data_IF_450427786380
#
_entry.id   IF_450427786380
#
_cell.length_a   1.000
_cell.length_b   1.000
_cell.length_c   1.000
_cell.angle_alpha   90.00
_cell.angle_beta   90.00
_cell.angle_gamma   90.00
#
_symmetry.space_group_name_H-M   'P 1'
#
loop_
_entity.id
_entity.type
_entity.pdbx_description
1 polymer ?
#
# COMPACT_ATOMS: atom_id res chain seq x y z
N UNK A 1 -8.83 43.76 -26.01
CA UNK A 1 -9.48 42.96 -25.92
C UNK A 1 -8.82 41.22 -25.54
N UNK A 2 -8.07 41.24 -26.92
CA UNK A 2 -6.90 40.19 -26.79
C UNK A 2 -6.52 39.54 -25.44
N UNK A 3 -5.73 40.31 -24.64
CA UNK A 3 -5.21 40.20 -23.56
C UNK A 3 -5.88 39.64 -22.38
N UNK A 4 -7.45 39.96 -22.02
CA UNK A 4 -8.02 39.47 -21.25
C UNK A 4 -8.21 37.92 -21.04
N UNK A 5 -8.60 37.71 -22.61
CA UNK A 5 -8.61 35.79 -22.81
C UNK A 5 -7.85 35.30 -22.72
N UNK A 6 -6.81 35.85 -22.58
CA UNK A 6 -5.58 34.85 -22.31
C UNK A 6 -5.25 34.55 -20.77
N UNK A 7 -5.79 35.69 -20.02
CA UNK A 7 -5.42 35.47 -18.57
C UNK A 7 -6.14 35.12 -17.87
N UNK A 8 -7.67 34.82 -18.35
CA UNK A 8 -8.27 33.75 -18.20
C UNK A 8 -8.41 32.54 -18.51
N UNK A 9 -7.82 31.76 -19.40
CA UNK A 9 -7.02 30.55 -19.97
C UNK A 9 -6.18 29.97 -19.16
N UNK A 10 -5.29 31.13 -19.03
CA UNK A 10 -4.30 30.74 -18.43
C UNK A 10 -4.40 30.05 -16.37
N UNK A 11 -5.62 30.88 -15.96
CA UNK A 11 -6.13 30.62 -14.55
C UNK A 11 -6.71 29.55 -14.96
N UNK A 12 -7.50 29.18 -15.32
CA UNK A 12 -8.40 27.79 -15.84
C UNK A 12 -7.31 26.59 -15.56
N UNK A 13 -6.84 27.36 -16.68
CA UNK A 13 -5.73 25.71 -17.14
C UNK A 13 -4.95 25.67 -15.50
N UNK A 14 -4.28 26.49 -14.83
CA UNK A 14 -3.65 26.15 -13.43
C UNK A 14 -4.53 25.43 -12.22
N UNK A 15 -6.07 25.94 -12.46
CA UNK A 15 -7.03 26.06 -11.45
C UNK A 15 -7.09 24.06 -12.21
N UNK A 16 -7.30 23.49 -13.56
CA UNK A 16 -7.23 22.04 -13.61
C UNK A 16 -5.97 21.39 -13.76
N UNK A 17 -5.07 22.04 -13.51
CA UNK A 17 -3.75 21.48 -13.30
C UNK A 17 -3.72 20.83 -11.50
N UNK A 18 -3.52 22.19 -10.77
CA UNK A 18 -3.70 21.85 -9.81
C UNK A 18 -4.95 20.70 -8.93
N UNK A 19 -5.97 21.04 -9.43
CA UNK A 19 -7.07 20.04 -9.23
C UNK A 19 -6.43 18.62 -9.78
N UNK A 20 -5.90 18.08 -10.69
CA UNK A 20 -5.31 16.93 -10.84
C UNK A 20 -3.67 16.80 -10.20
N UNK A 21 -2.99 17.49 -9.93
CA UNK A 21 -2.47 17.19 -8.86
C UNK A 21 -2.76 16.03 -7.81
N UNK A 22 -3.71 17.27 -7.18
CA UNK A 22 -4.74 16.84 -5.26
C UNK A 22 -4.54 15.48 -5.59
N UNK A 23 -5.40 15.42 -6.84
CA UNK A 23 -6.25 14.17 -7.41
C UNK A 23 -5.12 13.12 -7.11
N UNK A 24 -4.13 13.24 -8.29
CA UNK A 24 -3.24 12.29 -8.06
C UNK A 24 -2.36 11.72 -6.54
N UNK A 25 -2.20 13.06 -6.30
CA UNK A 25 -1.09 12.64 -4.55
C UNK A 25 -2.29 11.89 -3.35
N UNK A 26 -3.42 12.19 -3.69
CA UNK A 26 -4.76 11.55 -3.09
C UNK A 26 -4.55 10.01 -3.02
N UNK A 27 -4.91 9.84 -4.58
CA UNK A 27 -4.45 8.20 -5.12
C UNK A 27 -3.14 7.45 -4.92
N UNK A 28 -2.52 8.21 -4.77
CA UNK A 28 -1.13 7.40 -4.26
C UNK A 28 -0.79 7.50 -3.10
N UNK A 29 -1.38 8.96 -2.05
CA UNK A 29 -1.15 8.16 -0.46
C UNK A 29 -2.26 7.25 -0.10
N UNK A 30 -3.29 6.65 -1.02
CA UNK A 30 -4.61 5.78 -0.49
C UNK A 30 -3.60 4.64 -0.85
N UNK A 31 -2.94 4.39 -2.13
CA UNK A 31 -2.23 3.40 -2.54
C UNK A 31 -1.28 2.73 -1.20
N UNK A 32 -0.32 3.54 -1.16
CA UNK A 32 0.51 3.50 0.21
C UNK A 32 0.24 3.18 1.23
N UNK A 33 -0.85 3.49 2.01
CA UNK A 33 -1.83 3.48 2.88
C UNK A 33 -2.20 1.93 2.81
N UNK A 34 -3.05 1.48 1.64
CA UNK A 34 -3.49 0.39 1.48
C UNK A 34 -2.11 -0.88 1.44
N UNK A 35 -1.21 -0.31 0.62
CA UNK A 35 -0.42 -1.26 1.05
C UNK A 35 0.49 -1.62 2.29
N UNK A 36 0.76 -0.61 3.25
CA UNK A 36 0.82 -0.56 4.67
C UNK A 36 -0.22 -1.58 5.07
N UNK A 37 -1.11 -1.34 5.40
CA UNK A 37 -2.47 -1.98 5.76
C UNK A 37 -2.33 -3.93 5.47
N UNK A 38 -2.03 -4.00 4.59
CA UNK A 38 -2.10 -5.80 3.66
C UNK A 38 -0.86 -6.07 4.37
N UNK A 39 0.59 -5.23 4.37
CA UNK A 39 1.53 -5.67 4.93
C UNK A 39 1.20 -6.40 6.48
N UNK A 40 1.20 -5.20 6.91
CA UNK A 40 0.51 -5.04 8.97
C UNK A 40 -0.22 -6.49 9.10
N UNK A 41 -1.31 -7.02 8.11
CA UNK A 41 -2.71 -7.83 8.10
C UNK A 41 -1.52 -9.39 8.01
N UNK A 42 -0.60 -9.13 6.61
CA UNK A 42 -0.29 -10.42 6.30
C UNK A 42 0.74 -10.48 7.65
N UNK A 43 1.24 -9.97 8.30
CA UNK A 43 2.26 -9.96 9.91
C UNK A 43 1.58 -10.41 10.84
N UNK A 44 0.21 -10.04 11.00
CA UNK A 44 -0.64 -10.22 12.48
C UNK A 44 -1.05 -11.53 11.74
N UNK A 45 -1.81 -12.13 10.68
CA UNK A 45 -2.45 -13.41 10.13
C UNK A 45 -1.39 -14.30 10.41
N UNK A 46 0.01 -13.86 10.05
CA UNK A 46 1.05 -14.81 10.00
C UNK A 46 1.45 -15.71 11.61
N UNK A 47 1.36 -14.38 12.27
CA UNK A 47 1.53 -14.55 13.51
C UNK A 47 0.56 -15.25 14.48
N UNK A 48 -0.63 -15.36 13.97
CA UNK A 48 -1.55 -15.89 14.57
C UNK A 48 -1.86 -17.39 14.14
N UNK A 49 -1.67 -17.21 12.87
CA UNK A 49 -1.07 -19.03 12.14
C UNK A 49 -0.13 -19.98 12.72
N UNK A 50 0.48 -18.89 13.50
CA UNK A 50 1.79 -20.22 14.15
C UNK A 50 0.70 -20.75 15.30
N UNK A 51 0.32 -19.56 16.10
CA UNK A 51 -0.66 -19.77 17.23
C UNK A 51 -1.47 -21.09 17.32
N UNK A 52 -2.44 -20.88 15.85
CA UNK A 52 -3.46 -21.78 16.16
C UNK A 52 -2.68 -22.78 15.59
N UNK A 53 -1.51 -23.27 14.66
CA UNK A 53 -0.79 -24.81 14.45
C UNK A 53 -0.01 -24.63 15.90
N UNK A 54 0.43 -24.16 16.95
CA UNK A 54 0.48 -24.51 18.42
C UNK A 54 -0.62 -25.00 19.10
N UNK A 55 -1.33 -24.43 18.41
CA UNK A 55 -2.69 -24.91 19.45
C UNK A 55 -3.51 -26.51 18.97
N UNK A 56 -2.90 -26.74 17.14
CA UNK A 56 -3.44 -28.21 17.06
C UNK A 56 -2.51 -29.18 17.10
N UNK A 57 -1.18 -28.81 17.56
CA UNK A 57 -0.03 -29.79 18.25
C UNK A 57 -0.66 -30.65 19.11
N UNK A 58 -0.36 -32.15 18.64
CA UNK A 58 -1.09 -33.32 19.39
C UNK A 58 -0.11 -33.42 20.78
N UNK A 59 0.89 -32.79 20.91
CA UNK A 59 1.22 -32.85 22.16
C UNK A 59 0.83 -31.97 23.52
N UNK A 60 -0.27 -30.78 23.00
CA UNK A 60 -0.57 -30.33 23.54
C UNK A 60 -1.91 -30.09 23.53
N UNK A 61 -3.07 -30.70 24.13
CA UNK A 61 -4.09 -30.77 23.36
C UNK A 61 -5.50 -29.57 23.95
N UNK A 62 -5.47 -29.16 22.72
CA UNK A 62 -6.20 -27.71 23.01
C UNK A 62 -7.19 -28.43 22.06
N UNK A 63 -8.91 -27.49 22.14
CA UNK A 63 -9.91 -27.54 21.31
C UNK A 63 -9.64 -26.56 20.24
N UNK A 64 -9.58 -27.04 19.08
CA UNK A 64 -10.25 -25.81 18.41
C UNK A 64 -11.26 -25.59 17.93
N UNK A 65 -12.35 -24.47 18.82
CA UNK A 65 -13.70 -24.37 18.62
C UNK A 65 -14.30 -23.10 17.90
N UNK A 66 -15.43 -23.03 16.87
CA UNK A 66 -15.96 -22.17 16.39
C UNK A 66 -15.80 -20.94 17.47
N UNK A 67 -15.70 -20.43 18.83
CA UNK A 67 -15.84 -19.46 19.55
C UNK A 67 -13.98 -18.98 19.44
N UNK A 68 -12.80 -19.43 19.64
CA UNK A 68 -11.75 -19.45 19.16
C UNK A 68 -11.25 -19.39 17.94
N UNK A 69 -12.22 -19.74 17.05
CA UNK A 69 -11.79 -19.21 15.60
C UNK A 69 -12.33 -17.62 15.64
N UNK A 70 -13.41 -17.18 16.17
CA UNK A 70 -14.20 -15.70 16.11
C UNK A 70 -13.53 -14.96 16.92
N UNK A 71 -12.62 -15.01 18.11
CA UNK A 71 -12.01 -14.41 19.20
C UNK A 71 -10.50 -13.99 18.28
N UNK A 72 -9.93 -14.63 17.57
CA UNK A 72 -8.77 -14.81 16.89
C UNK A 72 -9.44 -13.68 16.06
N UNK A 73 -9.98 -14.04 14.91
CA UNK A 73 -10.77 -12.63 13.78
C UNK A 73 -10.56 -11.43 14.37
N UNK A 74 -11.42 -11.28 15.87
CA UNK A 74 -11.72 -10.05 16.20
C UNK A 74 -10.44 -9.89 16.83
N UNK A 75 -9.68 -10.24 17.07
CA UNK A 75 -8.03 -10.10 17.39
C UNK A 75 -6.95 -9.53 16.20
N UNK A 76 -7.37 -10.09 15.49
CA UNK A 76 -6.81 -9.85 14.00
C UNK A 76 -7.08 -8.11 13.73
N UNK A 77 -8.36 -8.19 13.62
CA UNK A 77 -8.35 -7.10 13.06
C UNK A 77 -8.51 -5.83 14.54
N UNK A 78 -8.25 -6.25 15.07
CA UNK A 78 -7.76 -5.42 16.04
C UNK A 78 -6.48 -4.85 16.39
N UNK A 79 -6.03 -6.04 16.47
CA UNK A 79 -4.54 -5.68 15.99
C UNK A 79 -3.95 -4.68 14.67
N UNK A 80 -4.90 -5.08 13.63
CA UNK A 80 -4.38 -4.09 12.49
C UNK A 80 -4.75 -3.12 12.49
N UNK A 81 -5.83 -2.42 13.37
CA UNK A 81 -6.47 -1.05 13.83
C UNK A 81 -5.23 -0.48 14.45
N UNK A 82 -4.91 -1.11 15.54
CA UNK A 82 -3.96 -0.42 16.38
C UNK A 82 -2.57 -0.18 16.01
N UNK A 83 -2.43 -1.19 15.18
CA UNK A 83 -0.91 -0.88 14.07
C UNK A 83 -1.02 -0.19 13.20
N UNK A 84 -2.04 -0.11 12.67
CA UNK A 84 -2.27 0.86 11.46
C UNK A 84 -3.39 1.66 12.03
N UNK A 85 -3.33 2.60 12.63
CA UNK A 85 -4.24 3.63 13.15
C UNK A 85 -4.10 5.11 11.90
N UNK A 86 -2.66 5.24 11.87
CA UNK A 86 -2.09 6.47 10.76
C UNK A 86 -3.13 6.10 9.28
N UNK A 87 -2.20 4.73 8.90
CA UNK A 87 -2.81 4.65 7.68
C UNK A 87 -4.26 4.48 7.77
N UNK A 88 -5.44 3.99 8.23
CA UNK A 88 -6.41 4.13 8.61
C UNK A 88 -6.98 5.51 8.23
N UNK A 89 -6.50 6.32 9.44
CA UNK A 89 -7.02 7.88 9.19
C UNK A 89 -6.73 8.72 8.38
N UNK A 90 -5.38 8.42 7.17
CA UNK A 90 -5.45 8.73 5.81
C UNK A 90 -6.37 8.13 5.02
N UNK A 91 -6.80 7.19 5.16
CA UNK A 91 -7.69 6.90 4.03
C UNK A 91 -9.22 7.31 4.15
N UNK A 92 -9.76 7.31 5.58
CA UNK A 92 -10.66 7.87 6.04
C UNK A 92 -10.71 9.22 5.81
N UNK A 93 -9.57 10.09 5.91
CA UNK A 93 -9.65 11.36 5.35
C UNK A 93 -9.39 11.52 3.86
N UNK A 94 -9.09 11.07 3.23
CA UNK A 94 -8.88 10.85 1.50
C UNK A 94 -10.26 10.68 1.24
N UNK A 95 -10.64 9.72 1.48
CA UNK A 95 -11.64 8.74 1.04
C UNK A 95 -13.15 9.16 1.56
N UNK A 96 -13.21 9.87 2.48
CA UNK A 96 -14.57 10.22 3.60
C UNK A 96 -14.96 8.63 4.36
N UNK A 97 -14.12 7.60 4.44
CA UNK A 97 -14.62 6.26 5.00
C UNK A 97 -15.22 6.54 6.16
N UNK A 98 -16.29 5.92 6.51
CA UNK A 98 -16.82 5.33 7.52
C UNK A 98 -16.47 4.74 8.45
N UNK A 99 -16.09 4.69 10.17
CA UNK A 99 -15.88 3.37 10.38
C UNK A 99 -16.31 1.82 10.39
N UNK A 100 -17.47 1.97 9.87
CA UNK A 100 -18.03 0.52 9.80
C UNK A 100 -17.36 0.14 8.22
N UNK A 101 -17.45 1.22 7.15
CA UNK A 101 -16.53 0.83 6.49
C UNK A 101 -14.62 0.93 6.68
N UNK A 102 -14.19 1.01 6.97
CA UNK A 102 -13.15 0.47 7.55
C UNK A 102 -13.09 -0.92 8.23
N UNK A 103 -14.13 -1.11 9.15
CA UNK A 103 -13.95 -1.99 9.78
C UNK A 103 -14.39 -3.28 8.99
N UNK A 104 -15.21 -3.44 7.54
CA UNK A 104 -15.71 -4.78 7.04
C UNK A 104 -14.07 -4.74 5.73
N UNK A 105 -13.47 -3.18 5.46
CA UNK A 105 -12.44 -3.70 4.80
C UNK A 105 -11.38 -4.46 5.28
N UNK A 106 -11.44 -3.91 6.93
CA UNK A 106 -10.46 -5.10 7.64
C UNK A 106 -10.20 -6.36 7.98
N UNK A 107 -11.81 -6.33 8.11
CA UNK A 107 -12.20 -7.70 8.08
C UNK A 107 -11.99 -8.57 6.23
N UNK A 108 -12.36 -7.80 5.40
CA UNK A 108 -12.15 -8.13 3.80
C UNK A 108 -10.60 -8.63 4.06
N UNK A 109 -9.84 -7.73 4.46
CA UNK A 109 -8.12 -7.87 4.00
C UNK A 109 -7.71 -9.40 5.12
N UNK A 110 -8.16 -9.30 6.20
CA UNK A 110 -8.01 -10.15 6.88
C UNK A 110 -7.84 -11.92 6.82
N UNK A 111 -9.25 -11.57 6.43
CA UNK A 111 -10.12 -13.05 4.97
C UNK A 111 -9.32 -13.50 3.94
N UNK A 112 -9.07 -12.44 3.36
CA UNK A 112 -8.16 -12.87 2.35
C UNK A 112 -6.97 -13.29 2.38
N UNK A 113 -6.09 -12.70 3.73
CA UNK A 113 -5.06 -13.41 4.09
C UNK A 113 -4.79 -14.54 4.54
N UNK A 114 -5.77 -15.16 5.26
CA UNK A 114 -6.11 -16.39 5.70
C UNK A 114 -6.74 -17.52 4.25
N UNK A 115 -7.20 -17.08 3.68
CA UNK A 115 -7.28 -17.62 2.42
C UNK A 115 -6.40 -18.20 1.56
N UNK A 116 -5.40 -16.78 1.40
CA UNK A 116 -3.66 -16.89 0.45
C UNK A 116 -3.10 -17.89 1.42
N UNK A 117 -3.05 -17.63 2.61
CA UNK A 117 -2.45 -18.74 3.54
C UNK A 117 -2.96 -20.71 3.94
N UNK A 118 -4.15 -20.39 3.22
CA UNK A 118 -5.06 -21.83 2.95
C UNK A 118 -4.84 -22.10 1.36
N UNK A 119 -4.36 -21.10 0.74
CA UNK A 119 -3.96 -21.77 -0.29
C UNK A 119 -2.58 -22.15 -1.04
N UNK A 120 -1.67 -21.38 -0.14
CA UNK A 120 -0.53 -21.68 -0.51
C UNK A 120 1.02 -22.16 0.52
N UNK A 121 0.44 -22.46 1.49
CA UNK A 121 1.45 -24.03 2.40
C UNK A 121 2.49 -22.49 2.96
N UNK A 122 2.69 -21.52 2.99
CA UNK A 122 3.89 -21.05 3.78
C UNK A 122 5.27 -20.40 2.52
N UNK A 123 4.56 -20.95 1.21
CA UNK A 123 5.47 -20.04 -0.18
C UNK A 123 5.55 -18.83 0.21
N UNK A 124 6.01 -18.24 1.18
CA UNK A 124 6.38 -16.93 1.07
C UNK A 124 6.23 -15.51 0.26
N UNK A 125 4.43 -14.94 -0.11
CA UNK A 125 4.40 -13.82 -0.71
C UNK A 125 5.39 -12.57 -0.93
N UNK A 126 6.37 -12.78 -1.49
CA UNK A 126 7.06 -11.30 -0.86
C UNK A 126 6.42 -9.74 -1.22
N UNK A 127 5.70 -9.54 0.09
CA UNK A 127 4.92 -8.30 0.25
C UNK A 127 6.42 -7.14 -0.37
N UNK A 128 5.91 -6.55 -1.21
CA UNK A 128 6.72 -5.56 -1.84
C UNK A 128 6.71 -4.79 -0.67
N UNK A 129 8.07 -4.25 -0.28
CA UNK A 129 8.18 -3.20 0.85
C UNK A 129 7.49 -2.35 0.77
N UNK A 130 7.29 -0.90 1.22
CA UNK A 130 6.28 0.23 1.33
C UNK A 130 7.57 1.22 1.13
N UNK A 131 7.74 1.77 0.39
CA UNK A 131 8.60 2.66 -0.63
C UNK A 131 8.89 3.64 0.91
N UNK A 132 10.72 3.71 0.30
CA UNK A 132 11.70 4.61 1.62
C UNK A 132 10.94 5.77 1.56
N UNK A 133 10.37 6.45 0.97
CA UNK A 133 9.44 7.87 0.92
C UNK A 133 8.57 7.75 1.67
N UNK A 134 7.96 6.70 1.83
CA UNK A 134 6.52 6.63 2.84
C UNK A 134 7.25 6.35 3.90
N UNK A 135 8.23 5.36 4.91
CA UNK A 135 9.16 5.56 6.04
C UNK A 135 9.61 6.74 6.32
N UNK A 136 10.09 7.25 5.47
CA UNK A 136 10.19 8.40 5.64
C UNK A 136 9.61 10.02 6.66
N UNK A 137 8.34 9.71 5.91
CA UNK A 137 7.26 10.85 6.12
C UNK A 137 6.62 10.04 7.56
N UNK A 138 6.96 8.90 8.15
CA UNK A 138 6.46 8.42 9.32
C UNK A 138 7.95 8.69 10.08
N UNK A 139 8.38 9.48 10.96
CA UNK A 139 9.51 8.90 11.85
C UNK A 139 9.51 7.48 12.76
N UNK A 140 10.66 7.45 13.28
CA UNK A 140 10.87 6.22 13.91
C UNK A 140 9.78 5.85 15.19
N UNK A 141 9.27 6.94 15.33
CA UNK A 141 8.05 6.56 16.12
C UNK A 141 6.77 6.78 16.06
N UNK A 142 6.66 6.89 14.74
CA UNK A 142 4.99 7.08 14.27
C UNK A 142 4.42 8.30 13.74
N UNK A 143 4.94 9.49 14.80
CA UNK A 143 4.34 10.57 14.59
C UNK A 143 5.00 11.42 13.17
N UNK A 144 3.87 12.16 13.07
CA UNK A 144 4.19 13.21 11.76
C UNK A 144 5.34 14.05 11.90
N UNK A 145 5.87 14.42 11.59
CA UNK A 145 7.32 15.31 11.37
C UNK A 145 6.16 17.16 12.04
N UNK A 146 6.18 16.91 13.43
CA UNK A 146 5.59 18.61 13.69
C UNK A 146 6.76 19.13 12.98
N UNK A 147 6.14 20.42 12.12
CA UNK A 147 7.08 21.53 11.87
C UNK A 147 6.51 22.35 13.26
N UNK A 148 8.09 22.33 13.81
CA UNK A 148 8.52 22.71 15.05
C UNK A 148 7.96 24.20 14.83
N UNK A 149 6.92 24.54 15.67
CA UNK A 149 7.23 25.77 16.46
C UNK A 149 7.93 25.99 18.25
N UNK A 150 8.61 26.70 18.34
CA UNK A 150 9.49 26.72 19.34
C UNK A 150 8.52 26.66 20.56
N UNK A 151 8.95 25.79 21.36
CA UNK A 151 8.00 25.99 22.53
C UNK A 151 8.63 26.85 23.85
N UNK A 152 8.05 27.70 24.10
CA UNK A 152 8.63 28.55 24.50
C UNK A 152 8.11 28.13 26.29
N UNK A 153 9.61 28.10 27.26
CA UNK A 153 9.59 27.30 28.33
C UNK A 153 8.70 27.86 29.30
N UNK A 154 8.09 26.97 30.24
CA UNK A 154 7.33 27.44 31.18
C UNK A 154 8.78 26.48 31.75
N UNK A 155 8.87 27.83 32.61
CA UNK A 155 9.77 27.35 33.94
C UNK A 155 9.00 26.80 35.37
N UNK A 156 9.67 25.47 35.39
CA UNK A 156 9.03 24.78 36.74
C UNK A 156 9.59 25.51 37.74
N UNK A 157 9.35 26.39 38.73
CA UNK A 157 10.32 26.86 39.70
C UNK A 157 9.66 26.35 40.92
N UNK A 158 9.67 25.76 41.95
CA UNK A 158 8.84 25.38 43.09
C UNK A 158 9.75 24.02 44.27
N UNK A 159 10.24 24.29 44.42
CA UNK A 159 11.17 23.24 45.52
C UNK A 159 9.82 23.52 46.84
N UNK A 160 8.84 22.64 47.39
CA UNK A 160 8.12 23.10 48.59
C UNK A 160 7.19 22.25 48.58
N UNK A 161 7.24 20.92 49.36
CA UNK A 161 6.39 20.17 50.71
C UNK A 161 5.16 19.61 49.92
N UNK A 162 5.85 18.28 49.97
CA UNK A 162 4.68 17.33 49.43
C UNK A 162 3.96 16.52 50.66
N UNK A 163 2.96 17.45 51.22
CA UNK A 163 2.50 17.25 52.61
C UNK A 163 0.76 16.88 51.98
N UNK A 164 0.30 15.54 52.09
CA UNK A 164 -0.86 15.52 52.65
C UNK A 164 -1.71 15.81 51.46
N UNK A 165 -2.36 15.29 50.91
CA UNK A 165 -3.81 15.29 49.73
C UNK A 165 -4.38 14.25 49.85
N UNK A 166 -4.95 14.32 50.99
CA UNK A 166 -6.44 13.50 51.12
C UNK A 166 -7.20 13.66 50.44
N UNK A 167 -8.02 13.04 49.62
CA UNK A 167 -9.71 13.17 49.37
C UNK A 167 -10.81 14.46 48.91
N UNK A 168 -10.62 14.95 47.50
CA UNK A 168 -11.30 15.53 47.13
C UNK A 168 -11.01 16.18 45.36
N UNK A 169 -11.81 15.37 44.70
CA UNK A 169 -12.38 16.10 43.41
C UNK A 169 -12.20 17.72 43.15
N UNK A 170 -11.17 18.49 42.43
CA UNK A 170 -11.15 19.49 42.32
C UNK A 170 -10.82 19.48 40.76
N UNK A 171 -12.26 19.44 40.13
CA UNK A 171 -12.03 19.57 38.21
C UNK A 171 -11.73 21.32 38.29
N UNK A 172 -11.08 21.23 37.26
CA UNK A 172 -11.34 23.08 36.84
C UNK A 172 -11.72 23.24 36.40
N UNK A 173 -13.15 24.38 37.02
CA UNK A 173 -13.59 25.10 36.06
C UNK A 173 -13.27 26.02 34.81
N UNK A 174 -13.92 25.23 33.42
CA UNK A 174 -13.55 26.23 32.22
C UNK A 174 -13.77 27.53 32.54
N UNK A 175 -12.95 28.45 32.19
CA UNK A 175 -12.42 30.07 32.12
C UNK A 175 -13.24 30.18 30.93
N UNK A 176 -14.33 31.10 30.27
CA UNK A 176 -14.51 31.21 29.27
C UNK A 176 -13.84 32.39 28.40
N UNK A 177 -12.40 32.89 28.52
CA UNK A 177 -12.06 33.12 27.36
C UNK A 177 -10.88 32.32 26.31
N UNK A 178 -11.02 30.92 27.02
CA UNK A 178 -10.42 29.55 26.05
C UNK A 178 -11.22 29.40 24.85
N UNK A 179 -12.66 29.94 24.48
CA UNK A 179 -13.77 29.45 23.33
C UNK A 179 -13.75 30.95 22.28
N UNK A 180 -12.30 31.41 22.28
CA UNK A 180 -12.16 32.36 21.21
C UNK A 180 -11.49 32.28 20.09
N UNK A 181 -10.81 31.40 20.42
CA UNK A 181 -9.54 30.86 19.71
C UNK A 181 -9.43 29.94 18.65
N UNK A 182 -10.50 29.12 19.30
CA UNK A 182 -10.52 27.51 18.46
C UNK A 182 -11.65 27.41 17.42
N UNK A 183 -12.50 28.58 17.56
CA UNK A 183 -13.81 28.96 16.60
C UNK A 183 -13.37 30.02 15.41
N UNK A 184 -11.86 30.66 15.64
CA UNK A 184 -11.97 31.56 14.47
C UNK A 184 -11.11 31.05 13.44
N UNK A 185 -11.14 29.51 13.74
CA UNK A 185 -9.73 28.40 12.32
C UNK A 185 -10.98 28.21 11.87
N UNK A 186 -11.96 27.38 12.42
CA UNK A 186 -12.64 26.37 11.95
C UNK A 186 -13.88 27.44 10.92
N UNK A 187 -13.98 28.88 11.12
CA UNK A 187 -14.54 29.73 9.96
C UNK A 187 -13.65 30.25 9.07
N UNK A 188 -12.55 30.02 9.30
CA UNK A 188 -12.01 30.13 7.61
C UNK A 188 -11.46 29.29 7.41
N UNK A 189 -11.52 27.70 7.86
CA UNK A 189 -11.81 26.06 7.06
C UNK A 189 -13.35 26.16 6.22
N UNK A 190 -14.38 27.08 6.60
CA UNK A 190 -15.25 26.74 6.68
C UNK A 190 -15.94 27.94 5.39
N UNK A 191 -14.67 28.91 4.85
CA UNK A 191 -15.12 29.65 3.86
C UNK A 191 -14.30 29.42 2.30
N UNK A 192 -13.35 28.12 2.95
CA UNK A 192 -12.90 27.41 1.41
C UNK A 192 -13.52 26.29 0.93
N UNK A 193 -14.33 26.01 1.45
CA UNK A 193 -15.71 24.85 1.07
C UNK A 193 -16.60 25.44 0.17
N UNK A 194 -17.07 26.41 -0.56
CA UNK A 194 -18.34 27.22 -0.98
C UNK A 194 -17.43 27.12 -2.75
N UNK A 195 -16.57 27.00 -2.96
CA UNK A 195 -16.07 27.25 -4.54
C UNK A 195 -15.60 26.44 -5.76
N UNK A 196 -16.01 25.32 -5.78
CA UNK A 196 -15.40 24.04 -6.66
C UNK A 196 -16.38 23.21 -7.17
N UNK A 197 -17.47 23.63 -7.84
CA UNK A 197 -18.34 22.82 -8.54
C UNK A 197 -17.49 22.78 -9.73
N UNK A 198 -16.83 21.53 -10.51
CA UNK A 198 -16.81 20.57 -11.11
C UNK A 198 -17.40 20.87 -12.32
N UNK A 199 -17.26 21.13 -13.04
CA UNK A 199 -18.44 21.12 -13.82
C UNK A 199 -18.11 20.04 -14.61
N UNK A 200 -19.12 19.28 -14.75
CA UNK A 200 -19.39 17.97 -15.64
C UNK A 200 -18.50 17.70 -16.87
N UNK A 201 -18.95 18.55 -17.59
CA UNK A 201 -18.02 19.08 -18.70
C UNK A 201 -16.54 19.23 -18.55
N UNK A 202 -15.56 19.61 -17.52
CA UNK A 202 -14.44 19.54 -17.42
C UNK A 202 -13.74 17.56 -17.54
N UNK A 203 -14.55 17.01 -16.45
CA UNK A 203 -14.33 15.49 -16.22
C UNK A 203 -14.58 14.89 -16.91
N UNK A 204 -15.51 15.28 -17.75
CA UNK A 204 -15.71 14.61 -19.56
C UNK A 204 -14.70 14.77 -20.07
N UNK A 205 -13.66 15.89 -20.27
CA UNK A 205 -12.75 16.44 -21.20
C UNK A 205 -11.85 15.32 -21.01
N UNK A 206 -11.77 15.71 -19.36
CA UNK A 206 -10.12 14.51 -18.98
C UNK A 206 -10.34 12.98 -19.71
N UNK A 207 -11.53 12.49 -19.20
CA UNK A 207 -12.01 11.37 -19.10
C UNK A 207 -11.55 11.04 -20.86
N UNK A 208 -12.13 11.36 -21.69
CA UNK A 208 -12.32 11.63 -23.03
C UNK A 208 -10.56 12.01 -23.23
N UNK A 209 -9.93 12.59 -23.05
CA UNK A 209 -8.55 13.21 -23.47
C UNK A 209 -7.69 11.41 -22.86
N UNK A 210 -8.00 11.61 -21.71
CA UNK A 210 -7.32 9.99 -21.47
C UNK A 210 -7.55 8.71 -21.93
N UNK A 211 -8.80 8.48 -22.61
CA UNK A 211 -9.28 7.38 -23.10
C UNK A 211 -8.66 7.40 -24.34
N UNK A 212 -8.67 8.85 -25.12
CA UNK A 212 -7.94 9.14 -26.68
C UNK A 212 -6.95 8.35 -26.34
N UNK A 213 -5.87 9.32 -25.23
CA UNK A 213 -4.50 8.96 -24.75
C UNK A 213 -4.19 7.60 -24.73
N UNK A 214 -5.16 6.76 -24.18
CA UNK A 214 -4.87 4.95 -23.77
C UNK A 214 -5.03 4.16 -25.22
N UNK A 215 -6.10 4.73 -25.93
CA UNK A 215 -5.84 4.08 -26.93
C UNK A 215 -5.26 4.16 -28.54
N UNK A 216 -4.62 5.28 -28.09
CA UNK A 216 -2.98 5.16 -29.39
C UNK A 216 -2.26 4.45 -28.48
N UNK A 217 -1.92 3.44 -29.88
CA UNK A 217 -0.87 2.07 -29.52
C UNK A 217 0.95 3.04 -29.54
N UNK A 218 0.74 4.32 -30.40
CA UNK A 218 2.20 4.82 -30.42
C UNK A 218 2.06 5.97 -28.99
N UNK A 219 1.68 6.48 -28.50
CA UNK A 219 1.58 7.33 -26.91
C UNK A 219 1.76 5.98 -25.92
N UNK A 220 1.05 5.03 -25.79
CA UNK A 220 1.58 3.95 -24.71
C UNK A 220 3.08 3.22 -24.92
N UNK A 221 3.32 3.15 -26.54
CA UNK A 221 4.87 2.70 -26.75
C UNK A 221 5.79 3.37 -26.54
N UNK A 222 5.61 5.36 -26.30
CA UNK A 222 6.49 6.38 -26.25
C UNK A 222 6.91 6.17 -24.72
N UNK A 223 5.31 5.99 -23.87
CA UNK A 223 5.70 5.90 -22.74
C UNK A 223 6.40 4.78 -21.94
N UNK A 224 6.34 3.55 -22.57
CA UNK A 224 7.37 2.64 -22.34
C UNK A 224 8.62 2.85 -22.46
N UNK A 225 8.81 3.20 -23.84
CA UNK A 225 10.38 3.57 -24.05
C UNK A 225 11.10 4.11 -23.15
N UNK A 226 10.37 5.62 -22.16
CA UNK A 226 10.70 6.29 -21.84
C UNK A 226 11.19 6.03 -19.99
N UNK A 227 10.23 4.73 -19.85
CA UNK A 227 10.00 4.43 -18.36
C UNK A 227 11.35 3.35 -18.23
N UNK A 228 12.73 3.84 -17.39
CA UNK A 228 13.57 2.86 -17.17
C UNK A 228 13.37 1.37 -16.36
N UNK A 229 14.02 0.64 -17.05
CA UNK A 229 13.75 -1.06 -17.05
C UNK A 229 12.98 -1.64 -17.87
N UNK A 230 12.10 -1.25 -19.02
CA UNK A 230 11.33 -1.64 -19.63
C UNK A 230 11.94 -2.21 -20.66
N UNK A 231 12.06 -3.63 -21.36
CA UNK A 231 12.71 -3.88 -22.87
C UNK A 231 12.19 -3.63 -23.61
N UNK A 232 13.02 -3.32 -24.80
CA UNK A 232 12.62 -3.12 -25.98
C UNK A 232 11.82 -4.45 -26.69
N UNK A 233 10.81 -3.76 -27.72
CA UNK A 233 10.10 -4.95 -28.45
C UNK A 233 10.86 -6.08 -28.90
N UNK A 234 11.12 -7.12 -28.95
CA UNK A 234 11.83 -8.19 -29.86
C UNK A 234 11.22 -8.68 -31.19
N UNK A 235 9.86 -8.61 -30.34
CA UNK A 235 8.91 -9.51 -31.72
C UNK A 235 8.75 -10.68 -31.27
N UNK A 236 8.55 -10.95 -30.11
CA UNK A 236 8.66 -12.28 -29.56
C UNK A 236 7.22 -13.07 -29.77
N UNK A 237 6.84 -14.04 -29.98
CA UNK A 237 5.83 -14.93 -30.18
C UNK A 237 5.24 -15.14 -28.75
N UNK A 238 3.97 -13.87 -28.17
CA UNK A 238 3.27 -13.91 -26.40
C UNK A 238 3.60 -15.56 -26.18
N UNK A 239 3.67 -15.63 -24.72
CA UNK A 239 3.52 -17.01 -23.62
C UNK A 239 4.63 -18.03 -24.12
N UNK A 240 5.41 -17.46 -24.99
CA UNK A 240 7.08 -18.69 -25.34
C UNK A 240 7.73 -18.08 -24.30
N UNK A 241 8.79 -18.87 -23.66
CA UNK A 241 9.58 -18.59 -22.57
C UNK A 241 11.22 -19.16 -23.12
N UNK A 242 11.76 -18.38 -22.77
CA UNK A 242 13.38 -19.00 -23.13
C UNK A 242 14.60 -18.53 -22.33
N UNK A 243 15.71 -19.06 -22.41
CA UNK A 243 16.66 -18.98 -21.29
C UNK A 243 17.56 -17.88 -22.31
N UNK A 244 17.54 -16.50 -21.73
CA UNK A 244 18.58 -15.60 -22.00
C UNK A 244 20.20 -15.65 -21.07
N UNK A 245 20.99 -16.75 -21.62
CA UNK A 245 22.30 -16.89 -20.49
C UNK A 245 21.62 -17.83 -19.30
N UNK A 246 21.56 -17.11 -18.20
CA UNK A 246 21.32 -17.44 -16.82
C UNK A 246 19.93 -17.28 -16.17
N UNK A 247 19.28 -16.33 -17.59
CA UNK A 247 17.98 -15.89 -16.62
C UNK A 247 16.44 -16.45 -17.43
N UNK A 248 15.68 -17.00 -16.92
CA UNK A 248 14.84 -17.52 -17.79
C UNK A 248 13.88 -16.07 -17.86
N UNK A 249 12.83 -16.27 -19.33
CA UNK A 249 12.41 -14.88 -19.42
C UNK A 249 11.04 -15.70 -20.13
N UNK A 250 10.09 -15.03 -20.40
CA UNK A 250 8.73 -14.84 -20.98
C UNK A 250 8.56 -14.28 -21.84
N UNK A 251 7.61 -14.24 -22.55
CA UNK A 251 7.89 -13.46 -24.22
C UNK A 251 5.87 -12.49 -23.48
N UNK A 252 6.26 -11.73 -23.15
CA UNK A 252 4.79 -10.79 -22.98
C UNK A 252 3.67 -10.88 -24.33
N UNK A 253 2.44 -10.63 -23.96
CA UNK A 253 2.00 -9.92 -24.96
C UNK A 253 2.07 -8.98 -25.86
N UNK A 254 2.67 -7.89 -25.44
CA UNK A 254 3.34 -6.91 -25.91
C UNK A 254 4.85 -6.93 -27.27
N UNK A 255 5.37 -8.26 -27.15
CA UNK A 255 6.42 -8.79 -27.50
C UNK A 255 7.42 -8.54 -27.06
N UNK A 256 7.67 -8.58 -25.56
CA UNK A 256 9.03 -8.23 -25.09
C UNK A 256 8.99 -9.27 -24.17
N UNK A 257 10.23 -9.64 -23.97
CA UNK A 257 10.80 -10.47 -22.79
C UNK A 257 11.07 -9.71 -21.99
N UNK A 258 10.89 -10.52 -21.01
CA UNK A 258 10.59 -10.25 -19.08
C UNK A 258 11.12 -11.23 -18.16
N UNK A 259 11.98 -10.80 -17.54
CA UNK A 259 12.38 -12.05 -16.41
C UNK A 259 11.10 -12.65 -15.94
N UNK A 260 11.24 -13.99 -15.64
CA UNK A 260 10.55 -14.41 -14.88
C UNK A 260 11.05 -14.59 -13.29
N UNK A 261 12.37 -13.85 -13.03
CA UNK A 261 12.66 -14.04 -11.39
C UNK A 261 12.14 -12.28 -11.41
N UNK A 262 11.82 -12.48 -9.86
CA UNK A 262 11.60 -10.88 -9.59
C UNK A 262 12.39 -9.59 -9.33
N UNK A 263 13.80 -10.20 -9.61
CA UNK A 263 14.49 -9.18 -9.28
C UNK A 263 15.59 -9.16 -10.73
N UNK A 264 15.25 -10.32 -12.05
CA UNK A 264 16.03 -9.88 -12.93
C UNK A 264 17.11 -10.90 -12.30
N UNK A 265 17.67 -11.26 -11.90
CA UNK A 265 18.76 -11.85 -11.39
C UNK A 265 18.92 -13.74 -12.10
N UNK A 266 20.04 -13.79 -12.36
CA UNK A 266 20.18 -15.04 -13.26
C UNK A 266 20.16 -16.43 -12.14
N UNK A 267 19.58 -17.14 -12.55
CA UNK A 267 19.23 -18.47 -11.71
C UNK A 267 20.78 -18.65 -11.04
N UNK A 268 20.59 -19.37 -9.64
CA UNK A 268 21.86 -19.53 -8.83
C UNK A 268 22.84 -21.28 -9.57
N UNK A 269 21.54 -22.07 -9.73
CA UNK A 269 21.91 -22.88 -10.87
C UNK A 269 22.29 -22.74 -12.46
N UNK A 270 21.05 -23.38 -13.13
CA UNK A 270 21.04 -23.13 -14.39
C UNK A 270 19.77 -23.01 -14.80
N UNK A 271 19.29 -22.23 -16.05
CA UNK A 271 18.42 -22.13 -16.60
C UNK A 271 18.05 -23.17 -17.78
N UNK A 272 16.80 -24.05 -17.92
CA UNK A 272 16.45 -25.01 -18.29
C UNK A 272 14.75 -24.55 -18.86
N UNK A 273 14.27 -25.24 -20.10
CA UNK A 273 13.42 -24.88 -20.98
C UNK A 273 12.54 -26.38 -20.58
N UNK A 274 11.22 -26.37 -20.37
CA UNK A 274 10.21 -27.62 -20.48
C UNK A 274 9.19 -27.24 -21.06
N UNK A 275 7.95 -27.92 -21.50
CA UNK A 275 7.04 -27.55 -22.08
C UNK A 275 6.00 -27.13 -21.04
N UNK A 276 6.46 -26.71 -19.70
CA UNK A 276 6.03 -25.89 -18.77
C UNK A 276 6.35 -24.73 -18.48
N UNK A 277 7.37 -24.26 -19.49
CA UNK A 277 8.56 -23.06 -19.74
C UNK A 277 9.92 -23.04 -19.36
N UNK A 278 10.61 -21.80 -19.19
CA UNK A 278 11.63 -21.49 -19.01
C UNK A 278 11.91 -21.30 -17.47
N UNK A 279 12.96 -21.97 -16.15
CA UNK A 279 12.87 -22.25 -14.95
C UNK A 279 14.21 -22.36 -14.59
N UNK A 280 14.04 -22.04 -13.01
CA UNK A 280 15.48 -22.53 -12.71
C UNK A 280 15.67 -23.66 -11.86
N UNK A 281 16.70 -24.28 -11.72
CA UNK A 281 17.09 -25.52 -11.74
C UNK A 281 18.18 -25.83 -11.11
N UNK A 282 18.37 -26.65 -10.30
CA UNK A 282 19.83 -26.50 -9.48
C UNK A 282 21.14 -27.27 -10.52
N UNK A 283 22.20 -27.15 -10.32
CA UNK A 283 23.33 -27.14 -11.44
C UNK A 283 23.45 -28.51 -11.81
N UNK A 284 23.15 -29.56 -10.89
CA UNK A 284 22.98 -30.91 -10.65
C UNK A 284 21.63 -31.43 -11.79
N UNK A 285 21.23 -30.51 -12.47
CA UNK A 285 19.93 -31.05 -12.88
C UNK A 285 19.96 -31.59 -14.50
N UNK A 286 21.28 -31.13 -14.93
CA UNK A 286 21.53 -31.25 -16.16
C UNK A 286 21.85 -32.42 -16.50
N UNK A 287 22.13 -33.69 -15.36
CA UNK A 287 22.65 -34.99 -15.55
C UNK A 287 21.99 -35.96 -15.78
N UNK A 288 20.82 -35.57 -15.63
CA UNK A 288 19.38 -36.80 -14.98
C UNK A 288 18.60 -37.18 -16.55
N UNK A 289 18.54 -36.83 -17.65
CA UNK A 289 17.88 -37.37 -18.66
C UNK A 289 18.55 -38.18 -20.03
N UNK A 290 19.34 -39.25 -19.62
CA UNK A 290 19.84 -39.96 -20.54
C UNK A 290 20.51 -41.22 -20.07
N UNK A 291 20.00 -41.35 -18.37
CA UNK A 291 20.27 -42.95 -17.88
C UNK A 291 18.78 -44.34 -17.94
N UNK A 292 18.05 -43.27 -18.19
CA UNK A 292 16.78 -44.69 -17.72
C UNK A 292 16.01 -45.26 -19.33
N UNK A 293 16.94 -44.81 -20.08
CA UNK A 293 16.11 -45.51 -21.57
C UNK A 293 16.70 -46.80 -21.95
N UNK A 294 17.86 -47.63 -21.47
CA UNK A 294 18.09 -48.53 -21.87
C UNK A 294 18.32 -50.18 -21.59
N UNK A 295 17.13 -49.83 -20.25
CA UNK A 295 16.83 -50.83 -19.13
C UNK A 295 15.41 -51.47 -19.47
N UNK A 296 15.41 -52.03 -21.17
CA UNK A 296 13.97 -52.15 -21.14
C UNK A 296 14.23 -53.20 -22.80
N UNK A 297 15.24 -54.39 -22.46
CA UNK A 297 15.20 -55.66 -23.40
C UNK A 297 15.78 -56.83 -22.84
#
# INVERSE_FOLDING_TARGET
>A
MIGQIGAAMILALLGMVLTAIRAHVKNKMAQDAMAFLAATTATVVSGLANEVRNLKNPGKPGTWTAADKARMALRAVSDVKRLGAHAITALQDVHGLSQSSVDTLLTSLVESQVEELRRGGAESTTIPLPSAEWLAAFGPDGHPADSGAPLVGVPCGGTGGCGDCGGGACAPKPSPEESAHTQGVIDAAARSASQGRASFGGLVFCFAVCVAMAACPLVREGVMRVTPGVPSPSGCTANTTRCNGNVPESCSASGRWWAVTPSGEGCVGVCLVSDAGAYCAPADATQAPLRDMDAGL
#
